data_IF_944938923556
#
_entry.id   IF_944938923556
#
_cell.length_a   1.000
_cell.length_b   1.000
_cell.length_c   1.000
_cell.angle_alpha   90.00
_cell.angle_beta   90.00
_cell.angle_gamma   90.00
#
_symmetry.space_group_name_H-M   'P 1'
#
loop_
_entity.id
_entity.type
_entity.pdbx_description
1 polymer ?
#
# COMPACT_ATOMS: atom_id res chain seq x y z
N UNK A 1 -1.37 -18.97 -9.67
CA UNK A 1 -0.23 -18.43 -11.08
C UNK A 1 -0.14 -16.77 -10.73
N UNK A 2 1.18 -16.33 -10.82
CA UNK A 2 1.73 -15.08 -10.38
C UNK A 2 0.51 -13.72 -10.92
N UNK A 3 0.22 -12.78 -10.17
CA UNK A 3 -0.27 -12.00 -10.83
C UNK A 3 0.61 -11.10 -11.75
N UNK A 4 1.22 -11.45 -13.00
CA UNK A 4 2.13 -10.49 -13.40
C UNK A 4 1.43 -9.31 -13.49
N UNK A 5 1.70 -8.19 -13.11
CA UNK A 5 1.61 -7.56 -13.49
C UNK A 5 2.12 -7.10 -15.19
N UNK A 6 1.84 -7.07 -16.00
CA UNK A 6 2.59 -6.90 -17.76
C UNK A 6 3.32 -5.70 -17.54
N UNK A 7 4.61 -6.11 -17.42
CA UNK A 7 5.71 -4.96 -18.12
C UNK A 7 4.54 -4.29 -19.01
N UNK A 8 4.50 -2.56 -18.57
CA UNK A 8 3.59 -2.04 -19.01
C UNK A 8 4.35 -1.73 -20.56
N UNK A 9 3.29 -1.97 -21.23
CA UNK A 9 2.86 -1.62 -22.62
C UNK A 9 1.70 -1.17 -22.43
N UNK A 10 1.72 0.56 -22.81
CA UNK A 10 0.58 1.60 -22.43
C UNK A 10 -0.48 0.64 -22.44
N UNK A 11 -1.58 0.86 -21.44
CA UNK A 11 -2.31 -0.12 -21.33
C UNK A 11 -3.11 0.04 -19.97
N UNK A 12 -4.29 0.55 -19.63
CA UNK A 12 -4.63 0.12 -18.05
C UNK A 12 -4.79 -1.54 -17.96
N UNK A 13 -4.39 -1.68 -17.14
CA UNK A 13 -5.13 -2.99 -16.56
C UNK A 13 -5.62 -2.78 -15.04
N UNK A 14 -7.50 -2.52 -15.46
CA UNK A 14 -8.11 -3.06 -14.45
C UNK A 14 -8.31 -4.28 -13.32
N UNK A 15 -7.67 -3.95 -12.18
CA UNK A 15 -7.64 -5.00 -11.34
C UNK A 15 -8.90 -4.81 -10.21
N UNK A 16 -9.94 -5.60 -10.61
CA UNK A 16 -10.72 -6.07 -10.15
C UNK A 16 -10.22 -7.58 -8.54
N UNK A 17 -10.49 -6.62 -7.24
CA UNK A 17 -10.26 -7.69 -6.51
C UNK A 17 -12.17 -8.22 -6.00
N UNK A 18 -12.15 -9.50 -5.87
CA UNK A 18 -13.49 -9.70 -5.14
C UNK A 18 -13.76 -10.10 -4.42
N UNK A 19 -14.84 -10.26 -2.97
CA UNK A 19 -14.99 -10.28 -2.08
C UNK A 19 -14.66 -11.75 -1.06
N UNK A 20 -13.05 -12.40 -1.44
CA UNK A 20 -13.02 -13.56 -0.62
C UNK A 20 -11.78 -13.41 -0.39
N UNK A 21 -11.24 -12.39 0.20
CA UNK A 21 -10.27 -12.11 0.56
C UNK A 21 -9.61 -11.07 2.17
N UNK A 22 -9.18 -11.43 2.93
CA UNK A 22 -8.91 -10.22 4.06
C UNK A 22 -7.79 -9.22 3.74
N UNK A 23 -7.21 -9.46 2.64
CA UNK A 23 -6.87 -7.97 1.78
C UNK A 23 -8.08 -7.44 1.17
N UNK A 24 -8.76 -7.54 1.02
CA UNK A 24 -10.17 -6.86 0.67
C UNK A 24 -10.74 -6.09 1.44
N UNK A 25 -10.99 -6.77 2.74
CA UNK A 25 -11.68 -5.77 3.57
C UNK A 25 -10.65 -4.80 4.46
N UNK A 26 -9.62 -5.03 4.27
CA UNK A 26 -8.34 -3.95 4.86
C UNK A 26 -8.07 -2.48 4.01
N UNK A 27 -8.21 -3.18 2.78
CA UNK A 27 -8.18 -2.22 1.50
C UNK A 27 -9.16 -1.30 1.86
N UNK A 28 -10.12 -1.69 1.50
CA UNK A 28 -11.87 -1.58 1.51
C UNK A 28 -11.76 -0.12 3.06
N UNK A 29 -11.53 -0.82 4.15
CA UNK A 29 -11.55 0.24 5.61
C UNK A 29 -10.66 1.42 5.12
N UNK A 30 -9.10 1.34 4.74
CA UNK A 30 -8.44 2.36 4.38
C UNK A 30 -8.71 3.40 3.20
N UNK A 31 -9.30 2.61 2.52
CA UNK A 31 -10.19 3.61 1.57
C UNK A 31 -10.99 4.64 1.45
N UNK A 32 -11.91 3.75 2.32
CA UNK A 32 -13.46 4.14 2.91
C UNK A 32 -12.46 5.29 4.18
N UNK A 33 -11.72 5.00 4.89
CA UNK A 33 -11.49 6.02 6.05
C UNK A 33 -11.11 7.25 5.35
N UNK A 34 -9.71 7.16 4.04
CA UNK A 34 -9.45 8.24 3.35
C UNK A 34 -10.35 8.94 2.85
N UNK A 35 -11.33 8.28 1.90
CA UNK A 35 -12.51 8.68 1.22
C UNK A 35 -13.16 9.86 2.32
N UNK A 36 -13.66 9.30 3.39
CA UNK A 36 -14.52 9.81 4.47
C UNK A 36 -13.76 11.39 4.86
N UNK A 37 -12.51 11.02 5.43
CA UNK A 37 -11.77 12.22 5.41
C UNK A 37 -11.74 13.09 4.53
N UNK A 38 -11.60 12.87 3.52
CA UNK A 38 -10.98 14.04 2.59
C UNK A 38 -12.12 14.70 2.15
N UNK A 39 -13.43 14.14 2.13
CA UNK A 39 -14.86 14.74 1.93
C UNK A 39 -15.34 15.43 3.03
N UNK A 40 -14.78 14.92 4.55
CA UNK A 40 -15.75 15.31 5.95
C UNK A 40 -15.00 17.25 5.59
N UNK A 41 -13.35 17.02 5.10
CA UNK A 41 -12.70 18.44 5.22
C UNK A 41 -12.84 19.31 4.39
N UNK A 42 -13.65 18.68 3.27
CA UNK A 42 -13.55 19.89 2.19
C UNK A 42 -14.89 20.32 2.16
N UNK A 43 -16.00 19.41 2.65
CA UNK A 43 -17.00 20.29 3.03
C UNK A 43 -17.31 21.25 4.00
N UNK A 44 -16.48 21.06 4.79
CA UNK A 44 -16.11 22.15 6.26
C UNK A 44 -15.02 23.25 5.57
N UNK A 45 -14.31 22.88 4.58
CA UNK A 45 -13.76 23.92 4.05
C UNK A 45 -14.17 25.27 2.82
N UNK A 46 -15.72 24.79 2.65
CA UNK A 46 -16.71 24.94 2.00
C UNK A 46 -16.16 25.13 0.55
N UNK A 47 -14.82 24.39 0.11
CA UNK A 47 -14.00 23.64 -1.11
C UNK A 47 -15.18 23.05 -2.18
N UNK A 48 -15.50 23.38 -3.09
CA UNK A 48 -16.07 21.95 -4.00
C UNK A 48 -15.23 20.45 -3.88
N UNK A 49 -16.04 19.73 -3.61
CA UNK A 49 -15.08 18.13 -3.67
C UNK A 49 -14.38 18.01 -5.04
N UNK A 50 -13.24 17.52 -4.69
CA UNK A 50 -12.43 16.87 -5.35
C UNK A 50 -13.85 15.99 -6.31
N UNK A 51 -14.38 15.71 -7.13
CA UNK A 51 -15.20 14.95 -7.59
C UNK A 51 -13.86 13.81 -8.53
N UNK A 52 -13.64 13.50 -7.84
CA UNK A 52 -12.68 12.27 -8.04
C UNK A 52 -12.13 10.88 -7.46
N UNK A 53 -11.47 10.00 -8.16
CA UNK A 53 -11.19 8.80 -7.53
C UNK A 53 -9.82 9.23 -6.73
N UNK A 54 -9.45 8.61 -5.71
CA UNK A 54 -8.43 8.67 -5.14
C UNK A 54 -7.46 7.81 -5.65
N UNK A 55 -6.07 8.80 -5.55
CA UNK A 55 -5.42 8.43 -6.64
C UNK A 55 -3.92 8.55 -5.38
N UNK A 56 -3.21 7.00 -5.79
CA UNK A 56 -1.83 6.72 -4.43
C UNK A 56 -0.86 6.65 -5.99
N UNK A 57 0.50 7.41 -5.06
CA UNK A 57 1.31 7.17 -6.29
C UNK A 57 2.71 6.32 -5.40
N UNK A 58 3.36 5.35 -6.52
CA UNK A 58 3.93 4.69 -6.36
C UNK A 58 5.25 4.88 -6.41
N UNK A 59 6.09 4.57 -5.26
CA UNK A 59 7.57 5.35 -5.91
C UNK A 59 8.31 3.76 -6.37
N UNK A 60 8.17 2.52 -5.91
CA UNK A 60 8.16 1.51 -6.64
C UNK A 60 8.31 1.24 -8.06
N UNK A 61 7.16 1.70 -9.08
CA UNK A 61 6.73 1.91 -9.89
C UNK A 61 6.64 3.24 -10.35
N UNK A 62 7.09 3.74 -11.32
CA UNK A 62 6.65 5.19 -11.81
C UNK A 62 5.15 4.79 -12.59
N UNK A 63 4.20 4.86 -11.56
CA UNK A 63 2.84 3.96 -11.47
C UNK A 63 1.98 4.93 -10.84
N UNK A 64 0.87 5.35 -10.75
CA UNK A 64 -0.37 6.13 -9.81
C UNK A 64 -1.33 4.90 -9.90
N UNK A 65 -1.71 4.05 -8.95
CA UNK A 65 -3.05 3.48 -8.65
C UNK A 65 -4.42 4.46 -7.80
N UNK A 66 -5.07 4.50 -9.16
CA UNK A 66 -6.72 5.32 -9.28
C UNK A 66 -7.68 4.25 -8.47
N UNK A 67 -7.98 4.53 -7.32
CA UNK A 67 -8.76 4.05 -6.68
C UNK A 67 -10.46 4.45 -7.02
N UNK A 68 -11.03 3.95 -7.51
CA UNK A 68 -13.01 4.24 -7.61
C UNK A 68 -13.73 4.00 -6.33
N UNK A 69 -13.62 5.40 -5.83
CA UNK A 69 -14.09 5.14 -4.40
C UNK A 69 -15.68 5.25 -4.42
N UNK A 70 -16.31 5.48 -5.60
CA UNK A 70 -17.81 5.68 -5.66
C UNK A 70 -18.82 4.69 -5.16
N UNK A 71 -18.48 3.47 -6.17
CA UNK A 71 -19.25 2.13 -5.71
C UNK A 71 -18.59 2.04 -3.50
N UNK A 72 -17.44 2.18 -3.51
CA UNK A 72 -17.08 2.07 -1.83
C UNK A 72 -17.75 2.78 -1.08
N UNK A 73 -17.91 3.87 -1.47
CA UNK A 73 -19.17 5.43 -0.45
C UNK A 73 -20.14 4.71 -0.68
N UNK A 74 -20.94 4.84 -1.67
CA UNK A 74 -22.27 3.97 -1.57
C UNK A 74 -22.69 2.62 -1.16
N UNK A 75 -21.99 1.72 -1.16
CA UNK A 75 -22.12 0.53 -0.42
C UNK A 75 -21.95 0.54 1.17
N UNK A 76 -21.26 1.66 1.58
CA UNK A 76 -21.06 2.18 2.63
C UNK A 76 -22.21 2.92 3.13
N UNK A 77 -22.86 3.63 2.43
CA UNK A 77 -23.96 4.35 2.53
C UNK A 77 -25.11 3.87 2.85
N UNK A 78 -24.98 2.92 2.12
CA UNK A 78 -26.13 1.88 1.86
C UNK A 78 -26.25 1.02 3.13
N UNK A 79 -24.76 1.22 4.24
CA UNK A 79 -24.61 0.02 5.44
C UNK A 79 -24.62 -1.36 4.78
N UNK A 80 -24.03 -1.81 3.37
CA UNK A 80 -23.60 -2.71 3.00
C UNK A 80 -21.78 -2.54 2.84
N UNK A 81 -21.68 -3.92 2.82
CA UNK A 81 -20.43 -4.28 2.29
C UNK A 81 -20.21 -3.98 0.58
N UNK A 82 -18.95 -3.49 0.15
CA UNK A 82 -18.58 -3.41 -0.86
C UNK A 82 -18.41 -4.67 -1.45
N UNK A 83 -19.02 -5.07 -3.04
CA UNK A 83 -18.17 -6.44 -3.35
C UNK A 83 -17.48 -6.38 -4.44
N UNK A 84 -16.93 -4.91 -4.26
CA UNK A 84 -15.57 -5.15 -5.01
C UNK A 84 -14.61 -3.78 -4.88
N UNK A 85 -13.80 -3.67 -4.96
CA UNK A 85 -12.74 -2.08 -5.22
C UNK A 85 -12.02 -2.27 -6.78
N UNK A 86 -12.50 -1.18 -7.66
CA UNK A 86 -11.68 -1.18 -8.97
C UNK A 86 -10.47 -0.29 -8.80
N UNK A 87 -9.10 -1.05 -9.12
CA UNK A 87 -8.17 -0.31 -8.61
C UNK A 87 -7.28 0.03 -10.32
N UNK A 88 -7.26 1.34 -10.67
CA UNK A 88 -6.38 1.22 -11.95
C UNK A 88 -5.10 1.50 -11.99
N UNK A 89 -3.94 0.71 -12.59
CA UNK A 89 -2.73 1.53 -11.99
C UNK A 89 -2.40 2.09 -13.61
N UNK A 90 -1.83 3.10 -13.63
CA UNK A 90 -1.48 4.12 -14.87
C UNK A 90 -0.16 4.56 -14.65
N UNK A 91 0.25 4.08 -15.54
CA UNK A 91 1.93 4.93 -15.49
C UNK A 91 1.83 6.51 -15.80
N UNK A 92 2.92 7.01 -14.84
CA UNK A 92 2.74 8.71 -14.63
C UNK A 92 3.67 9.07 -15.51
N UNK A 93 3.46 10.48 -16.51
CA UNK A 93 4.03 10.50 -17.73
C UNK A 93 5.68 10.81 -17.69
N UNK A 94 5.92 11.47 -16.24
CA UNK A 94 7.17 11.89 -15.72
C UNK A 94 7.81 11.43 -14.23
N UNK A 95 8.98 10.84 -14.46
CA UNK A 95 8.90 10.56 -13.09
C UNK A 95 9.37 11.56 -11.76
N UNK A 96 8.48 11.27 -10.63
CA UNK A 96 8.55 12.85 -10.18
C UNK A 96 10.75 13.20 -9.39
N UNK A 97 10.47 14.72 -10.19
CA UNK A 97 11.47 15.04 -9.46
C UNK A 97 11.86 14.49 -8.57
N UNK A 98 13.37 14.16 -8.40
CA UNK A 98 14.38 13.27 -7.44
C UNK A 98 14.48 14.13 -6.47
N UNK A 99 14.28 15.42 -6.19
CA UNK A 99 14.12 16.74 -4.79
C UNK A 99 12.64 15.91 -3.64
N UNK A 100 13.27 14.81 -3.39
CA UNK A 100 12.61 14.03 -1.73
C UNK A 100 12.92 15.49 -0.68
N UNK A 101 11.67 16.76 -1.31
CA UNK A 101 11.75 17.28 0.15
C UNK A 101 10.35 17.74 0.48
N UNK A 102 9.58 16.59 0.92
CA UNK A 102 8.62 17.14 1.54
C UNK A 102 8.36 16.50 3.29
N UNK A 103 8.81 17.81 4.01
CA UNK A 103 7.49 17.68 5.04
C UNK A 103 5.98 17.44 4.86
N UNK A 104 5.75 16.10 5.38
CA UNK A 104 5.21 14.83 5.29
C UNK A 104 3.76 16.01 5.68
N UNK A 105 2.49 16.48 4.72
CA UNK A 105 1.79 17.16 4.86
C UNK A 105 0.94 17.20 6.13
N UNK A 106 -0.01 17.50 6.74
CA UNK A 106 -0.95 16.53 7.74
C UNK A 106 -1.78 15.57 7.04
N UNK A 107 -2.08 15.88 5.87
CA UNK A 107 -3.10 14.66 4.76
C UNK A 107 -1.96 13.19 4.30
N UNK A 108 -0.69 13.64 4.60
CA UNK A 108 0.28 12.71 4.16
C UNK A 108 0.18 12.19 5.53
N UNK A 109 0.38 12.23 6.33
CA UNK A 109 0.84 11.30 7.62
C UNK A 109 -0.57 11.08 8.06
N UNK A 110 -1.63 11.90 8.17
CA UNK A 110 -3.17 10.41 8.18
C UNK A 110 -3.14 9.35 7.10
N UNK A 111 -3.07 9.84 5.78
CA UNK A 111 -3.16 9.05 4.60
C UNK A 111 -2.00 7.47 4.67
N UNK A 112 -0.60 8.00 5.25
CA UNK A 112 0.08 6.73 5.41
C UNK A 112 -0.36 6.29 6.81
N UNK A 113 -0.52 6.56 8.04
CA UNK A 113 -1.12 6.06 9.28
C UNK A 113 -2.09 4.98 8.69
N UNK A 114 -3.23 5.57 8.48
CA UNK A 114 -4.06 4.27 7.28
C UNK A 114 -3.76 3.16 6.95
N UNK A 115 -2.82 3.77 5.76
CA UNK A 115 -1.99 2.40 5.13
C UNK A 115 -1.44 1.43 6.32
N UNK A 116 -0.51 2.40 6.77
CA UNK A 116 0.42 1.50 7.74
C UNK A 116 -0.58 0.06 8.87
N UNK A 117 -1.48 1.10 9.06
CA UNK A 117 -2.85 0.14 10.25
C UNK A 117 -3.29 -1.22 9.33
N UNK A 118 -3.59 -0.71 8.40
CA UNK A 118 -4.21 -1.13 7.11
C UNK A 118 -3.25 -2.55 7.10
N UNK A 119 -2.00 -2.44 6.46
CA UNK A 119 -1.02 -3.40 6.01
C UNK A 119 -0.71 -4.10 7.17
N UNK A 120 -0.47 -4.02 8.56
CA UNK A 120 -0.15 -4.34 10.02
C UNK A 120 -0.88 -5.02 9.75
N UNK A 121 -2.31 -5.45 10.34
CA UNK A 121 -3.23 -6.13 10.82
C UNK A 121 -3.18 -7.17 9.00
N UNK A 122 -3.44 -6.87 8.05
CA UNK A 122 -3.38 -7.68 6.90
C UNK A 122 -1.74 -8.40 7.09
N UNK A 123 -0.56 -8.10 7.28
CA UNK A 123 0.37 -8.80 7.80
C UNK A 123 0.10 -9.63 8.47
N UNK A 124 -0.19 -9.19 10.27
CA UNK A 124 -0.27 -10.58 11.18
C UNK A 124 -1.08 -11.71 10.70
N UNK A 125 -2.27 -11.01 9.92
CA UNK A 125 -2.86 -12.43 9.60
C UNK A 125 -2.61 -13.28 8.49
N UNK A 126 -1.62 -12.91 7.79
CA UNK A 126 -0.94 -13.77 6.47
C UNK A 126 0.14 -14.02 7.41
N UNK A 127 0.70 -13.69 8.58
CA UNK A 127 2.06 -14.64 9.02
C UNK A 127 1.78 -16.13 9.19
N UNK A 128 1.02 -16.02 9.68
CA UNK A 128 0.59 -17.66 9.88
C UNK A 128 0.50 -18.63 8.75
N UNK A 129 -0.02 -18.56 7.64
CA UNK A 129 0.48 -18.90 6.26
C UNK A 129 1.86 -18.53 5.95
N UNK A 130 2.51 -17.45 5.67
CA UNK A 130 3.75 -17.40 5.77
C UNK A 130 4.64 -18.43 6.45
N UNK A 131 4.60 -18.76 7.57
CA UNK A 131 5.19 -19.88 8.42
C UNK A 131 5.25 -20.89 7.86
N UNK A 132 3.67 -21.06 7.97
CA UNK A 132 3.35 -22.89 7.39
C UNK A 132 4.01 -22.87 6.13
N UNK A 133 4.37 -21.93 4.71
CA UNK A 133 4.49 -22.21 3.55
C UNK A 133 5.75 -22.44 3.44
N UNK A 134 6.70 -21.09 3.87
CA UNK A 134 8.18 -21.29 4.13
C UNK A 134 9.11 -20.96 5.35
N UNK A 135 8.32 -21.53 6.31
CA UNK A 135 8.71 -22.10 7.57
C UNK A 135 9.05 -20.66 8.49
N UNK A 136 9.79 -20.91 10.01
CA UNK A 136 9.70 -19.81 10.79
C UNK A 136 11.13 -18.98 10.21
N UNK A 137 12.11 -19.34 9.75
CA UNK A 137 12.85 -18.55 9.43
C UNK A 137 12.70 -17.18 8.55
N UNK A 138 12.77 -16.30 8.95
CA UNK A 138 12.63 -15.05 7.98
C UNK A 138 13.53 -14.86 6.71
N UNK A 139 14.92 -15.62 6.97
CA UNK A 139 16.11 -15.27 6.45
C UNK A 139 16.08 -16.48 4.79
N UNK A 140 15.05 -17.47 4.80
CA UNK A 140 14.24 -17.94 3.95
C UNK A 140 13.54 -17.70 3.00
N UNK A 141 12.35 -16.81 3.43
CA UNK A 141 11.37 -16.55 2.70
C UNK A 141 11.60 -15.51 1.28
N UNK A 142 10.60 -15.92 0.59
CA UNK A 142 11.37 -14.79 -0.77
C UNK A 142 11.25 -13.30 -0.60
N UNK A 143 12.18 -12.76 -0.91
CA UNK A 143 12.63 -11.94 -1.33
C UNK A 143 11.16 -10.77 -0.72
N UNK A 144 10.24 -10.63 -1.65
CA UNK A 144 8.93 -9.53 -1.56
C UNK A 144 8.76 -9.85 0.28
N UNK A 145 8.31 -11.09 0.53
CA UNK A 145 8.05 -11.21 2.33
C UNK A 145 9.87 -11.14 2.95
N UNK A 146 10.73 -10.55 2.65
CA UNK A 146 11.46 -10.42 3.53
C UNK A 146 11.36 -8.62 3.43
N UNK A 147 10.76 -8.22 2.78
CA UNK A 147 10.82 -6.84 2.54
C UNK A 147 9.45 -6.22 2.99
N UNK A 148 8.67 -7.63 3.19
CA UNK A 148 7.23 -6.83 3.55
C UNK A 148 7.55 -7.01 4.87
N UNK A 149 7.58 -8.22 5.58
CA UNK A 149 8.79 -7.96 6.76
C UNK A 149 9.26 -6.53 7.53
N UNK A 150 9.93 -6.16 6.63
CA UNK A 150 11.10 -4.75 7.19
C UNK A 150 9.73 -3.85 7.00
N UNK A 151 8.98 -3.92 6.36
CA UNK A 151 8.06 -2.72 6.38
C UNK A 151 6.86 -2.99 7.23
N UNK A 152 6.47 -4.05 7.67
CA UNK A 152 5.87 -4.46 9.09
C UNK A 152 6.82 -3.55 10.23
N UNK A 153 7.62 -4.49 10.26
CA UNK A 153 8.41 -3.61 11.62
C UNK A 153 8.51 -2.16 11.46
N UNK A 154 8.90 -1.77 10.21
CA UNK A 154 8.95 -0.19 10.72
C UNK A 154 7.62 0.41 10.88
N UNK A 155 6.39 -0.15 10.48
CA UNK A 155 4.84 0.48 11.11
C UNK A 155 4.77 -0.19 12.66
N UNK A 156 5.44 -1.05 12.77
CA UNK A 156 5.15 -1.48 14.17
C UNK A 156 6.03 -0.62 14.89
N UNK A 157 7.31 0.28 14.70
CA UNK A 157 8.12 1.41 14.91
C UNK A 157 7.49 2.78 14.91
N UNK A 158 6.28 2.71 14.66
CA UNK A 158 5.79 4.50 14.32
C UNK A 158 6.42 5.07 12.68
N UNK A 159 6.37 4.35 11.95
CA UNK A 159 7.23 4.75 10.59
C UNK A 159 8.47 4.67 10.12
N UNK A 160 9.29 4.50 11.40
CA UNK A 160 10.77 4.28 11.05
C UNK A 160 11.31 2.56 10.85
N UNK A 161 12.31 2.50 9.91
CA UNK A 161 13.31 1.19 9.70
C UNK A 161 13.79 0.80 11.23
N UNK A 162 13.75 0.14 11.65
CA UNK A 162 14.07 -0.62 12.72
C UNK A 162 14.88 -2.13 12.53
N UNK A 163 15.72 -2.05 11.60
CA UNK A 163 16.62 -3.27 10.94
C UNK A 163 17.73 -3.36 12.22
N UNK A 164 17.73 -5.21 12.95
CA UNK A 164 18.66 -4.93 13.86
C UNK A 164 19.79 -6.11 13.87
N UNK A 165 19.19 -6.86 12.59
CA UNK A 165 20.26 -8.00 12.08
C UNK A 165 20.91 -7.45 11.08
N UNK A 166 22.13 -6.79 11.02
CA UNK A 166 23.33 -6.69 9.86
C UNK A 166 23.25 -7.30 8.57
N UNK A 167 22.74 -8.57 8.34
CA UNK A 167 22.70 -9.37 7.00
C UNK A 167 21.54 -9.43 6.78
N UNK A 168 20.47 -8.89 7.46
CA UNK A 168 18.84 -8.57 6.88
C UNK A 168 18.91 -8.29 5.20
N UNK A 169 17.99 -8.22 4.30
CA UNK A 169 17.97 -7.44 3.51
C UNK A 169 16.88 -8.31 2.55
N UNK A 170 16.24 -7.27 1.99
CA UNK A 170 14.81 -7.78 1.34
C UNK A 170 14.69 -6.94 0.28
N UNK A 171 14.17 -7.37 -1.32
CA UNK A 171 14.34 -7.12 -2.33
C UNK A 171 12.83 -6.87 -2.97
N UNK A 172 12.45 -5.59 -3.74
CA UNK A 172 11.06 -5.38 -3.85
C UNK A 172 10.99 -4.60 -5.19
N UNK A 173 10.52 -5.19 -6.10
CA UNK A 173 10.16 -4.20 -7.65
C UNK A 173 11.58 -3.11 -7.59
N UNK A 174 13.17 -3.55 -7.71
CA UNK A 174 14.07 -2.79 -7.38
C UNK A 174 14.19 -1.81 -6.65
N UNK A 175 13.78 -2.16 -5.52
CA UNK A 175 13.91 -1.09 -4.22
C UNK A 175 14.36 -2.69 -2.63
N UNK A 176 15.67 -2.07 -2.36
CA UNK A 176 16.47 -2.99 -1.41
C UNK A 176 16.40 -2.21 -0.45
N UNK A 177 16.30 -2.89 0.86
CA UNK A 177 16.29 -2.35 2.27
C UNK A 177 17.05 -3.23 2.80
N UNK A 178 17.75 -2.79 3.78
CA UNK A 178 18.95 -3.30 4.40
C UNK A 178 20.00 -2.73 5.57
N UNK A 179 20.31 -3.42 6.35
CA UNK A 179 20.59 -2.15 8.08
C UNK A 179 21.76 -1.08 7.60
N UNK A 180 21.95 -1.06 6.21
CA UNK A 180 22.28 0.87 5.68
C UNK A 180 21.13 1.71 6.11
N UNK A 181 19.70 1.17 5.48
CA UNK A 181 18.42 1.95 6.37
C UNK A 181 17.97 1.94 7.30
N UNK A 182 18.71 1.67 8.35
CA UNK A 182 18.45 1.40 9.83
C UNK A 182 17.88 2.85 10.47
N UNK A 183 17.13 3.36 10.69
CA UNK A 183 16.53 4.66 12.11
C UNK A 183 15.63 5.39 9.92
N UNK A 184 15.50 5.19 8.95
CA UNK A 184 15.26 5.83 8.34
C UNK A 184 13.85 6.18 8.35
N UNK A 185 13.11 7.00 7.56
CA UNK A 185 11.68 6.54 7.34
C UNK A 185 11.45 5.44 6.53
N UNK A 186 10.03 4.93 6.42
CA UNK A 186 9.40 4.22 5.82
C UNK A 186 9.11 4.52 4.30
N UNK A 187 7.57 5.48 5.05
CA UNK A 187 7.08 6.27 4.21
C UNK A 187 7.57 7.36 3.83
N UNK A 188 7.39 7.46 2.64
CA UNK A 188 7.72 8.65 1.88
C UNK A 188 9.03 8.90 1.16
N UNK A 189 9.78 8.09 1.73
CA UNK A 189 11.38 8.14 1.50
C UNK A 189 11.98 7.15 0.89
N UNK A 190 11.43 5.52 1.52
CA UNK A 190 11.76 4.37 0.30
C UNK A 190 10.34 3.79 -0.46
N UNK A 191 8.61 4.43 0.42
CA UNK A 191 7.32 3.80 -0.36
C UNK A 191 6.58 4.97 0.03
N UNK A 192 5.69 4.81 -1.08
CA UNK A 192 4.59 5.61 -1.03
C UNK A 192 3.47 4.75 -0.59
N UNK A 193 1.86 5.41 -0.70
CA UNK A 193 1.05 4.57 0.00
C UNK A 193 0.57 3.61 -1.49
N UNK A 194 0.45 3.97 -2.25
CA UNK A 194 0.32 3.35 -3.28
C UNK A 194 1.25 2.03 -3.81
N UNK A 195 2.28 1.82 -3.27
CA UNK A 195 3.12 0.66 -2.78
C UNK A 195 2.79 -0.15 -1.84
N UNK A 196 2.30 0.26 -0.61
CA UNK A 196 1.52 -0.22 0.25
C UNK A 196 0.49 -0.98 -0.26
N UNK A 197 -0.35 -0.91 -0.93
CA UNK A 197 -1.24 -1.55 -1.25
C UNK A 197 -0.73 -2.72 -2.89
N UNK A 198 0.29 -2.18 -3.70
CA UNK A 198 1.24 -3.16 -4.31
C UNK A 198 1.73 -4.36 -3.95
N UNK A 199 2.11 -4.22 -2.45
CA UNK A 199 3.24 -4.85 -1.75
C UNK A 199 2.25 -6.28 -0.70
N UNK A 200 0.74 -5.15 -0.48
CA UNK A 200 0.14 -6.43 0.25
C UNK A 200 -0.53 -7.19 -0.90
N UNK A 201 -0.71 -6.90 -2.40
CA UNK A 201 -1.15 -7.77 -3.56
C UNK A 201 0.02 -8.94 -3.87
N UNK A 202 1.19 -8.51 -3.97
CA UNK A 202 2.37 -9.79 -4.16
C UNK A 202 2.51 -10.57 -2.92
N UNK A 203 2.05 -9.83 -1.99
CA UNK A 203 2.34 -11.17 -0.64
C UNK A 203 1.02 -12.40 -0.41
N UNK A 204 -0.12 -11.56 -1.05
CA UNK A 204 -1.43 -12.49 -1.35
C UNK A 204 -1.31 -13.43 -2.66
N UNK A 205 -0.24 -12.75 -3.33
CA UNK A 205 -0.23 -13.85 -4.67
C UNK A 205 1.11 -15.13 -4.87
N UNK A 206 1.77 -14.48 -3.41
CA UNK A 206 2.72 -15.57 -2.75
C UNK A 206 2.48 -16.57 -2.21
N UNK A 207 1.00 -16.09 -1.31
CA UNK A 207 -0.15 -17.18 -0.41
C UNK A 207 -0.77 -18.12 -0.57
#
# INVERSE_FOLDING_TARGET
MPFAIPIPIAGQVPATATPIHRFFDHLVVAEAGGAGYIRGHTQQAGTILPQGPIRHVCFAEQAEIECDVDPLVSAISALSWPTSIRLIASAMPQSPSATRTTTSSGIQRLTGSIHAHAFLTYYEIANHEMDVRYGTDPEQWPEVLKFARMTRNAFGHGGTLDIRNPRATGVWRGLTLSYANNGEQMLYNHIASGDVVLLMLDIKDLL
#
